data_IF_867922121944
#
_entry.id   IF_867922121944
#
_cell.length_a   1.000
_cell.length_b   1.000
_cell.length_c   1.000
_cell.angle_alpha   90.00
_cell.angle_beta   90.00
_cell.angle_gamma   90.00
#
_symmetry.space_group_name_H-M   'P 1'
#
loop_
_entity.id
_entity.type
_entity.pdbx_description
1 polymer ?
#
# COMPACT_ATOMS: atom_id res chain seq x y z
N UNK A 1 -45.95 -32.31 -18.59
CA UNK A 1 -45.41 -33.70 -19.05
C UNK A 1 -43.93 -32.57 -18.92
N UNK A 2 -43.11 -32.77 -17.42
CA UNK A 2 -41.98 -32.30 -17.74
C UNK A 2 -41.07 -33.28 -17.14
N UNK A 3 -39.93 -32.93 -18.61
CA UNK A 3 -38.64 -34.07 -18.69
C UNK A 3 -38.07 -33.54 -17.30
N UNK A 4 -37.33 -34.80 -16.91
CA UNK A 4 -35.96 -34.77 -16.07
C UNK A 4 -34.45 -34.60 -16.43
N UNK A 5 -34.08 -33.87 -15.45
CA UNK A 5 -32.42 -33.23 -16.04
C UNK A 5 -32.26 -34.43 -16.64
N UNK A 6 -32.01 -35.38 -15.67
CA UNK A 6 -31.27 -36.78 -16.76
C UNK A 6 -31.37 -36.54 -18.19
N UNK A 7 -32.78 -37.06 -18.57
CA UNK A 7 -33.46 -36.99 -19.88
C UNK A 7 -32.65 -35.97 -20.72
N UNK A 8 -33.06 -34.67 -20.22
CA UNK A 8 -32.59 -33.33 -21.10
C UNK A 8 -31.48 -33.47 -21.34
N UNK A 9 -30.50 -33.94 -20.30
CA UNK A 9 -28.73 -33.61 -20.86
C UNK A 9 -28.82 -34.98 -21.76
N UNK A 10 -29.08 -36.37 -21.71
CA UNK A 10 -29.36 -37.39 -22.36
C UNK A 10 -29.40 -36.92 -24.26
N UNK A 11 -30.67 -36.12 -24.15
CA UNK A 11 -31.15 -35.73 -25.46
C UNK A 11 -30.66 -34.42 -26.02
N UNK A 12 -29.31 -34.14 -25.26
CA UNK A 12 -28.44 -32.85 -25.49
C UNK A 12 -28.89 -31.48 -25.57
N UNK A 13 -30.42 -31.55 -24.79
CA UNK A 13 -30.99 -30.17 -24.59
C UNK A 13 -30.71 -29.39 -23.33
N UNK A 14 -29.87 -29.43 -22.72
CA UNK A 14 -29.20 -28.58 -21.84
C UNK A 14 -27.94 -29.00 -21.88
N UNK A 15 -26.81 -28.09 -21.97
CA UNK A 15 -25.51 -28.46 -21.62
C UNK A 15 -24.75 -27.11 -20.55
N UNK A 16 -24.56 -28.59 -19.42
CA UNK A 16 -23.84 -27.39 -18.09
C UNK A 16 -22.09 -27.38 -18.98
N UNK A 17 -22.37 -25.94 -18.90
CA UNK A 17 -20.94 -25.29 -19.00
C UNK A 17 -20.15 -25.03 -17.33
N UNK A 18 -20.22 -25.71 -17.05
CA UNK A 18 -19.18 -25.69 -15.63
C UNK A 18 -17.75 -25.82 -15.77
N UNK A 19 -17.38 -24.95 -16.79
CA UNK A 19 -16.08 -25.26 -16.90
C UNK A 19 -15.08 -24.02 -15.05
N UNK A 20 -15.31 -24.47 -13.88
CA UNK A 20 -14.46 -23.70 -12.81
C UNK A 20 -13.37 -23.95 -12.95
N UNK A 21 -12.32 -23.22 -13.13
CA UNK A 21 -11.24 -23.61 -13.65
C UNK A 21 -10.93 -23.26 -12.22
N UNK A 22 -10.39 -24.86 -11.18
CA UNK A 22 -9.73 -24.64 -10.05
C UNK A 22 -8.57 -24.44 -9.95
N UNK A 23 -8.34 -23.11 -10.43
CA UNK A 23 -6.65 -22.26 -10.11
C UNK A 23 -6.39 -22.40 -8.32
N UNK A 24 -5.57 -23.45 -8.00
CA UNK A 24 -4.86 -23.58 -6.89
C UNK A 24 -4.23 -22.08 -6.72
N UNK A 25 -4.52 -21.72 -5.35
CA UNK A 25 -3.79 -20.71 -5.04
C UNK A 25 -2.40 -20.04 -5.52
N UNK A 26 -1.51 -20.98 -5.54
CA UNK A 26 0.15 -20.68 -6.11
C UNK A 26 -0.04 -20.25 -7.70
N UNK A 27 -0.94 -21.27 -8.38
CA UNK A 27 -0.95 -20.33 -9.74
C UNK A 27 -1.76 -18.87 -9.96
N UNK A 28 -2.26 -18.72 -9.32
CA UNK A 28 -3.13 -17.09 -9.20
C UNK A 28 -2.20 -16.54 -8.71
N UNK A 29 -1.61 -16.55 -7.62
CA UNK A 29 -0.15 -16.03 -6.63
C UNK A 29 0.74 -15.55 -8.21
N UNK A 30 0.89 -16.75 -9.03
CA UNK A 30 2.05 -17.06 -9.83
C UNK A 30 1.73 -16.30 -11.30
N UNK A 31 1.05 -15.94 -11.47
CA UNK A 31 -0.05 -15.06 -12.36
C UNK A 31 -0.02 -13.64 -12.08
N UNK A 32 -0.64 -13.47 -11.25
CA UNK A 32 -0.63 -12.33 -10.51
C UNK A 32 0.37 -11.35 -9.60
N UNK A 33 1.62 -12.02 -9.76
CA UNK A 33 2.82 -11.86 -8.83
C UNK A 33 2.89 -10.28 -8.75
N UNK A 34 2.91 -9.68 -9.81
CA UNK A 34 3.20 -8.20 -9.79
C UNK A 34 1.99 -7.38 -8.81
N UNK A 35 1.09 -7.83 -8.47
CA UNK A 35 0.14 -7.10 -7.45
C UNK A 35 0.49 -7.81 -6.41
N UNK A 36 1.24 -8.99 -5.90
CA UNK A 36 1.70 -8.96 -4.73
C UNK A 36 3.41 -8.70 -3.78
N UNK A 37 3.47 -8.24 -4.83
CA UNK A 37 5.41 -7.63 -4.85
C UNK A 37 5.03 -6.67 -4.90
N UNK A 38 5.78 -6.02 -3.89
CA UNK A 38 6.32 -4.30 -3.17
C UNK A 38 5.35 -3.65 -2.68
N UNK A 39 5.18 -2.69 -2.84
CA UNK A 39 4.64 -1.49 -1.67
C UNK A 39 3.34 -1.49 -2.21
N UNK A 40 3.15 -1.16 -4.20
CA UNK A 40 2.25 -0.83 -4.90
C UNK A 40 2.18 1.22 -5.24
N UNK A 41 2.01 1.46 -6.41
CA UNK A 41 2.07 2.85 -6.37
C UNK A 41 0.99 3.03 -7.54
N UNK A 42 -0.33 4.16 -6.72
CA UNK A 42 -1.14 4.54 -7.92
C UNK A 42 -0.50 5.47 -8.62
N UNK A 43 -0.42 5.04 -10.08
CA UNK A 43 0.01 6.01 -10.99
C UNK A 43 -1.06 6.91 -11.44
N UNK A 44 -0.17 7.88 -12.29
CA UNK A 44 -0.95 9.13 -12.82
C UNK A 44 -2.45 9.42 -11.87
N UNK A 45 -2.08 9.75 -10.80
CA UNK A 45 -3.22 10.44 -9.84
C UNK A 45 -2.49 11.43 -8.70
N UNK A 46 -2.66 12.25 -8.91
CA UNK A 46 -2.20 13.33 -8.08
C UNK A 46 -3.53 13.67 -6.90
N UNK A 47 -3.31 13.25 -5.59
CA UNK A 47 -4.17 13.13 -4.61
C UNK A 47 -3.93 14.88 -3.70
N UNK A 48 -5.44 15.88 -3.61
CA UNK A 48 -5.04 17.03 -3.15
C UNK A 48 -5.60 16.66 -1.83
N UNK A 49 -5.32 17.13 -0.58
CA UNK A 49 -5.78 16.87 0.75
C UNK A 49 -6.30 18.87 0.80
N UNK A 50 -7.58 18.34 1.00
CA UNK A 50 -8.55 19.59 1.67
C UNK A 50 -8.58 20.43 2.87
N UNK A 51 -7.70 21.06 2.92
CA UNK A 51 -7.34 21.66 4.57
C UNK A 51 -7.76 22.63 4.90
N UNK A 52 -8.74 22.68 5.60
CA UNK A 52 -9.77 24.18 6.17
C UNK A 52 -8.34 25.37 5.77
N UNK A 53 -9.11 26.43 5.13
CA UNK A 53 -8.04 27.60 5.50
C UNK A 53 -7.75 28.45 6.67
N UNK A 54 -8.97 28.17 7.55
CA UNK A 54 -8.73 28.64 9.05
C UNK A 54 -7.93 28.19 10.01
N UNK A 55 -7.32 26.96 9.63
CA UNK A 55 -6.67 26.50 10.65
C UNK A 55 -5.37 26.64 10.15
N UNK A 56 -4.89 27.06 11.46
CA UNK A 56 -3.56 27.70 11.79
C UNK A 56 -2.85 26.55 11.25
N UNK A 57 -1.28 26.24 10.31
CA UNK A 57 -0.41 25.41 10.34
C UNK A 57 0.77 24.89 11.33
N UNK A 58 0.77 24.09 11.84
CA UNK A 58 1.87 23.24 13.30
C UNK A 58 3.14 22.99 13.01
N UNK A 59 3.81 23.54 13.29
CA UNK A 59 5.69 22.99 13.28
C UNK A 59 5.93 22.80 14.66
N UNK A 60 5.77 21.76 14.54
CA UNK A 60 6.45 21.08 15.83
C UNK A 60 8.28 21.16 15.73
N UNK A 61 8.58 20.78 16.72
CA UNK A 61 9.56 20.67 16.98
C UNK A 61 10.41 19.60 16.48
N UNK A 62 11.28 19.47 15.92
CA UNK A 62 12.30 17.96 15.41
C UNK A 62 12.95 17.14 16.42
N UNK A 63 12.72 16.24 17.17
CA UNK A 63 12.91 15.06 17.94
C UNK A 63 14.02 14.41 17.41
N UNK A 64 14.79 14.49 19.03
CA UNK A 64 16.31 13.27 18.48
C UNK A 64 16.07 12.93 18.25
N UNK A 65 16.65 11.95 17.67
CA UNK A 65 17.05 10.29 17.42
C UNK A 65 17.60 9.86 18.21
N UNK A 66 17.60 8.49 18.84
CA UNK A 66 18.56 8.14 19.90
C UNK A 66 20.20 7.62 19.19
N UNK A 67 21.50 8.05 19.52
CA UNK A 67 22.43 7.58 18.59
C UNK A 67 22.81 6.37 18.09
N UNK A 68 22.32 5.17 18.73
CA UNK A 68 22.08 3.97 18.18
C UNK A 68 21.69 3.92 17.29
N UNK A 69 20.21 4.60 17.17
CA UNK A 69 19.19 4.48 16.17
C UNK A 69 19.13 5.02 15.09
N UNK A 70 20.45 6.05 15.18
CA UNK A 70 20.21 6.80 14.02
C UNK A 70 20.78 6.13 12.49
N UNK A 71 21.93 5.18 12.56
CA UNK A 71 22.09 4.51 11.25
C UNK A 71 20.62 3.72 10.80
N UNK A 72 20.04 2.99 11.78
CA UNK A 72 18.90 2.36 11.07
C UNK A 72 17.75 2.89 10.65
N UNK A 73 17.43 4.18 11.19
CA UNK A 73 16.85 5.38 10.73
C UNK A 73 17.06 6.15 9.65
N UNK A 74 18.45 6.50 9.17
CA UNK A 74 19.00 6.74 7.77
C UNK A 74 18.67 5.87 7.03
N UNK A 75 18.86 4.30 7.09
CA UNK A 75 19.12 3.31 5.86
C UNK A 75 17.40 2.97 5.41
N UNK A 76 16.53 3.24 6.61
CA UNK A 76 15.04 3.25 6.19
C UNK A 76 14.25 4.25 5.49
N UNK A 77 15.04 5.71 5.95
CA UNK A 77 14.80 6.98 4.96
C UNK A 77 14.92 6.37 3.35
N UNK A 78 16.08 6.11 3.65
CA UNK A 78 16.85 5.58 1.97
C UNK A 78 16.19 4.68 1.51
N UNK A 79 15.67 3.56 1.89
CA UNK A 79 14.60 2.78 1.34
C UNK A 79 13.68 2.87 0.88
N UNK A 80 12.73 4.36 1.81
CA UNK A 80 11.63 4.84 1.07
C UNK A 80 11.79 5.88 0.47
N UNK A 81 13.16 6.41 0.39
CA UNK A 81 13.36 7.57 -0.90
C UNK A 81 13.53 6.53 -2.16
N UNK A 82 14.46 5.60 -2.04
CA UNK A 82 14.32 4.66 -3.78
C UNK A 82 13.70 3.80 -4.01
N UNK A 83 12.08 3.50 -2.79
CA UNK A 83 11.15 2.68 -3.36
C UNK A 83 9.83 3.99 -3.53
N UNK A 84 10.92 5.21 -3.93
CA UNK A 84 9.67 6.71 -4.39
C UNK A 84 8.40 6.79 -3.44
N UNK A 85 8.27 6.59 -2.20
CA UNK A 85 7.41 6.57 -1.28
C UNK A 85 7.34 8.29 -0.56
N UNK A 86 8.65 8.25 -0.45
CA UNK A 86 9.01 9.93 -0.22
C UNK A 86 10.43 10.60 -1.05
N UNK A 87 10.25 12.07 -1.21
CA UNK A 87 10.97 12.75 -1.65
C UNK A 87 11.70 13.95 -0.84
N UNK A 88 12.54 14.51 -0.77
CA UNK A 88 13.25 15.75 -0.33
C UNK A 88 12.21 16.89 -0.72
N UNK A 89 11.70 17.67 0.22
CA UNK A 89 11.35 18.83 -0.31
C UNK A 89 12.10 20.09 -0.02
N UNK A 90 12.41 20.99 -0.87
CA UNK A 90 12.95 22.04 -0.94
C UNK A 90 12.25 23.66 -0.21
N UNK A 91 12.34 23.86 0.65
CA UNK A 91 11.92 25.32 0.86
C UNK A 91 11.12 25.35 2.30
N UNK A 92 10.82 25.95 3.18
CA UNK A 92 9.73 26.40 4.18
C UNK A 92 8.81 25.52 4.38
N UNK A 93 8.16 24.37 4.61
CA UNK A 93 6.89 24.01 4.54
C UNK A 93 6.51 24.70 5.92
N UNK A 94 4.89 24.98 5.40
CA UNK A 94 3.75 25.64 6.84
C UNK A 94 3.18 24.34 7.71
N UNK A 95 3.18 23.10 7.29
CA UNK A 95 3.19 22.11 8.27
C UNK A 95 4.79 21.12 8.45
N UNK A 96 4.95 20.98 9.67
CA UNK A 96 5.85 20.70 9.91
C UNK A 96 5.74 19.56 11.20
N UNK A 97 5.54 18.26 10.78
CA UNK A 97 5.35 17.77 11.75
C UNK A 97 6.75 17.26 12.47
N UNK A 98 7.83 18.02 13.31
CA UNK A 98 9.15 17.99 13.35
C UNK A 98 9.60 16.68 13.91
N UNK A 99 10.20 15.96 13.09
CA UNK A 99 9.49 14.58 12.87
C UNK A 99 8.12 14.40 12.87
N UNK A 100 8.09 13.31 11.92
CA UNK A 100 7.13 11.72 12.26
C UNK A 100 7.96 11.56 13.69
N UNK A 101 6.79 11.22 14.26
CA UNK A 101 6.86 10.67 15.78
C UNK A 101 7.57 9.03 15.04
N UNK A 102 8.73 9.06 15.32
CA UNK A 102 9.75 7.89 14.61
C UNK A 102 9.65 7.14 16.07
N UNK A 103 8.27 6.29 16.01
CA UNK A 103 8.29 5.24 16.80
C UNK A 103 9.09 4.25 16.84
N UNK A 104 9.72 4.08 17.34
CA UNK A 104 10.67 2.93 17.23
C UNK A 104 10.23 1.82 18.29
N UNK A 105 8.95 1.09 17.47
CA UNK A 105 8.71 -0.31 17.72
C UNK A 105 10.00 -0.97 18.30
N UNK A 106 9.86 -2.01 19.01
CA UNK A 106 10.77 -3.08 19.42
C UNK A 106 11.48 -3.94 18.67
N UNK A 107 12.72 -3.81 18.54
CA UNK A 107 13.50 -4.87 17.82
C UNK A 107 13.66 -4.72 16.30
N UNK A 108 12.36 -5.34 15.53
CA UNK A 108 12.34 -5.60 14.34
C UNK A 108 12.09 -4.13 13.52
N UNK A 109 11.45 -3.26 13.83
CA UNK A 109 10.53 -2.80 12.79
C UNK A 109 10.26 -1.12 12.97
N UNK A 110 11.62 -0.41 12.52
CA UNK A 110 11.56 1.42 12.54
C UNK A 110 10.19 1.57 11.34
N UNK A 111 8.99 1.95 11.62
CA UNK A 111 8.23 2.35 10.98
C UNK A 111 8.21 4.60 10.83
N UNK A 112 9.02 4.65 9.75
CA UNK A 112 8.81 6.16 9.19
C UNK A 112 7.50 6.56 8.44
N UNK A 113 6.93 6.97 8.47
CA UNK A 113 5.75 7.87 8.21
C UNK A 113 5.97 8.93 7.52
N UNK A 114 5.87 9.70 6.69
CA UNK A 114 5.85 10.40 6.21
C UNK A 114 4.94 10.75 5.06
N UNK A 115 3.83 11.63 5.07
CA UNK A 115 3.01 12.37 4.05
C UNK A 115 3.21 13.26 3.65
N UNK A 116 3.14 13.69 1.78
CA UNK A 116 3.05 15.10 1.52
C UNK A 116 1.75 15.66 1.47
N UNK A 117 1.49 16.82 2.33
CA UNK A 117 0.02 17.65 2.22
C UNK A 117 0.38 18.38 1.48
#
# INVERSE_FOLDING_TARGET
>A
MLLGCRTAEQLNLISFAFSVHLETVESLVTEFKSLFEGIGCLKDRMLRLHIDKFIQPVALKHCRVAFHLRPKVEEELRKLEQADVIEKVDGPTPWVLGGAKLVTVHEADIKVTACRM
#
